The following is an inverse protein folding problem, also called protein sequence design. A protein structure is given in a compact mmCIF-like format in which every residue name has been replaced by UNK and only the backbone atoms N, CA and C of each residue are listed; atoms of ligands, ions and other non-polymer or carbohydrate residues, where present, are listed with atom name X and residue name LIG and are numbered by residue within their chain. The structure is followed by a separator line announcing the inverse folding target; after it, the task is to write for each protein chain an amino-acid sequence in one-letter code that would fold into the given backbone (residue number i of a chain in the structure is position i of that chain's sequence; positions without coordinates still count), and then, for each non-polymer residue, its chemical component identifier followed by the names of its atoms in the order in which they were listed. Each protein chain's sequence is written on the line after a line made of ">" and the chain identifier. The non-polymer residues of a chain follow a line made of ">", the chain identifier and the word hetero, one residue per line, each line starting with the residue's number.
data_IF_961311036308
#
_entry.id   IF_961311036308
#
_cell.length_a   1.000
_cell.length_b   1.000
_cell.length_c   1.000
_cell.angle_alpha   90.00
_cell.angle_beta   90.00
_cell.angle_gamma   90.00
#
_symmetry.space_group_name_H-M   'P 1'
#
loop_
_entity.id
_entity.type
_entity.pdbx_description
1 polymer ?
#
# COMPACT_ATOMS: atom_id res chain seq x y z
N UNK A 1 4.90 1.64 -20.18
CA UNK A 1 5.47 2.60 -18.86
C UNK A 1 6.73 3.08 -19.26
N UNK A 2 7.15 4.44 -18.67
CA UNK A 2 8.35 5.29 -19.09
C UNK A 2 9.39 4.65 -17.90
N UNK A 3 10.20 5.31 -18.69
CA UNK A 3 11.57 4.74 -17.46
C UNK A 3 11.73 5.94 -16.49
N UNK A 4 11.31 4.95 -15.39
CA UNK A 4 11.02 6.24 -14.34
C UNK A 4 12.71 6.74 -13.97
N UNK A 5 13.68 6.21 -14.47
CA UNK A 5 15.11 6.82 -14.40
C UNK A 5 15.49 7.76 -15.02
N UNK A 6 14.75 8.38 -16.00
CA UNK A 6 14.86 9.57 -16.69
C UNK A 6 14.49 10.74 -16.56
N UNK A 7 15.58 11.65 -16.31
CA UNK A 7 15.01 13.29 -16.22
C UNK A 7 13.87 13.57 -16.43
N UNK A 8 13.30 13.33 -17.48
CA UNK A 8 11.81 13.72 -17.95
C UNK A 8 10.45 12.80 -17.37
N UNK A 9 11.31 12.27 -16.68
CA UNK A 9 9.58 11.31 -16.65
C UNK A 9 9.12 12.09 -14.85
N UNK A 10 7.97 11.78 -15.20
CA UNK A 10 7.00 12.36 -14.06
C UNK A 10 6.57 11.40 -12.77
N UNK A 11 7.10 10.04 -13.32
CA UNK A 11 6.77 9.19 -12.42
C UNK A 11 8.30 8.95 -11.52
N UNK A 12 8.27 9.48 -10.14
CA UNK A 12 9.00 8.95 -8.59
C UNK A 12 9.28 7.18 -8.90
N UNK A 13 8.77 6.54 -9.23
CA UNK A 13 8.84 4.74 -9.64
C UNK A 13 8.23 4.20 -10.64
N UNK A 14 8.62 3.05 -10.89
CA UNK A 14 8.27 2.39 -11.47
C UNK A 14 7.14 1.42 -11.38
N UNK A 15 7.30 1.15 -10.11
CA UNK A 15 5.96 0.21 -9.26
C UNK A 15 5.85 1.34 -8.04
N UNK A 16 4.77 1.55 -7.08
CA UNK A 16 4.08 1.19 -6.01
C UNK A 16 3.09 0.57 -5.27
N UNK A 17 3.20 0.65 -3.98
CA UNK A 17 1.90 -0.24 -3.60
C UNK A 17 0.83 0.14 -3.07
N UNK A 18 -0.36 0.03 -3.55
CA UNK A 18 -1.70 0.43 -3.46
C UNK A 18 -2.17 -0.66 -2.41
N UNK A 19 -1.98 -0.11 -1.00
CA UNK A 19 -2.60 -1.09 0.25
C UNK A 19 -3.30 0.09 1.15
N UNK A 20 -4.78 -0.02 1.92
CA UNK A 20 -4.75 -1.50 1.89
C UNK A 20 -5.82 -1.52 0.55
N UNK A 21 -6.14 -1.00 -0.40
CA UNK A 21 -7.03 -0.58 -1.11
C UNK A 21 -6.33 -0.32 -2.11
N UNK A 22 -7.12 -0.94 -3.75
CA UNK A 22 -6.48 -0.49 -4.56
C UNK A 22 -7.84 0.53 -5.78
N UNK A 23 -7.18 1.18 -6.56
CA UNK A 23 -8.45 2.34 -7.32
C UNK A 23 -9.26 3.04 -6.50
N UNK A 24 -9.63 3.88 -6.79
CA UNK A 24 -10.61 4.71 -6.16
C UNK A 24 -11.93 4.62 -5.30
N UNK A 25 -12.25 5.21 -4.09
CA UNK A 25 -13.45 5.02 -3.37
C UNK A 25 -14.31 6.27 -3.80
N UNK A 26 -15.60 6.23 -4.56
CA UNK A 26 -16.02 7.24 -4.72
C UNK A 26 -16.28 8.00 -3.56
N UNK A 27 -16.43 9.72 -3.17
CA UNK A 27 -16.19 10.39 -2.33
C UNK A 27 -15.41 10.15 -1.12
N UNK A 28 -14.32 9.16 -1.08
CA UNK A 28 -13.80 8.91 0.54
C UNK A 28 -14.76 7.73 0.77
N UNK A 29 -15.94 7.15 0.58
CA UNK A 29 -17.33 7.13 1.56
C UNK A 29 -17.60 5.80 0.99
N UNK A 30 -17.66 4.98 1.94
CA UNK A 30 -17.98 3.23 2.07
C UNK A 30 -19.01 2.92 2.80
N UNK A 31 -19.46 1.75 3.11
CA UNK A 31 -20.10 1.05 3.85
C UNK A 31 -19.74 -0.45 4.20
N UNK A 32 -19.19 -0.61 5.23
CA UNK A 32 -18.74 -2.25 5.66
C UNK A 32 -19.28 -2.40 6.98
N UNK A 33 -19.65 -3.87 6.86
CA UNK A 33 -21.01 -4.48 8.06
C UNK A 33 -21.15 -3.55 8.71
N UNK A 34 -22.36 -2.89 8.16
CA UNK A 34 -23.27 -2.29 8.36
C UNK A 34 -23.31 -0.66 9.06
N UNK A 35 -21.58 -0.10 8.93
CA UNK A 35 -20.81 1.16 9.35
C UNK A 35 -20.45 1.74 8.35
N UNK A 36 -20.73 3.06 7.96
CA UNK A 36 -20.87 3.88 6.58
C UNK A 36 -18.63 4.62 7.41
N UNK A 37 -18.13 4.56 7.02
CA UNK A 37 -16.46 4.98 6.89
C UNK A 37 -16.57 6.20 5.94
N UNK A 38 -16.04 7.36 6.63
CA UNK A 38 -15.40 8.20 5.33
C UNK A 38 -13.70 8.44 5.82
N UNK A 39 -13.18 8.67 5.03
CA UNK A 39 -11.71 8.41 4.42
C UNK A 39 -11.72 10.18 4.07
N UNK A 40 -10.15 10.27 4.74
CA UNK A 40 -9.86 11.85 4.05
C UNK A 40 -9.54 11.84 2.47
N UNK A 41 -9.44 13.55 2.39
CA UNK A 41 -9.39 13.52 0.53
C UNK A 41 -10.30 12.85 -0.34
N UNK A 42 -12.09 12.73 0.77
CA UNK A 42 -13.16 12.00 -0.29
C UNK A 42 -13.49 12.76 -1.17
N UNK A 43 -13.39 14.61 -1.32
CA UNK A 43 -13.66 15.40 -2.83
C UNK A 43 -12.93 14.64 -3.80
N UNK A 44 -11.86 14.73 -3.52
CA UNK A 44 -11.29 13.85 -5.02
C UNK A 44 -11.57 12.46 -5.43
N UNK A 45 -11.94 11.66 -4.61
CA UNK A 45 -12.39 10.66 -3.88
C UNK A 45 -10.86 9.37 -4.04
N UNK A 46 -11.41 8.95 -2.36
CA UNK A 46 -9.74 8.08 -1.52
C UNK A 46 -8.74 7.42 -2.86
N UNK A 47 -7.61 7.58 -3.45
CA UNK A 47 -6.91 6.43 -4.29
C UNK A 47 -5.85 5.44 -3.85
N UNK A 48 -6.03 4.76 -4.26
CA UNK A 48 -4.85 3.62 -3.78
C UNK A 48 -4.25 3.40 -2.28
N UNK A 49 -4.83 3.56 -1.17
CA UNK A 49 -4.78 3.17 -0.07
C UNK A 49 -3.38 4.57 0.68
N UNK A 50 -2.65 3.97 1.86
CA UNK A 50 -1.54 5.38 2.19
C UNK A 50 -0.54 4.25 2.39
N UNK A 51 -0.03 3.90 1.64
CA UNK A 51 1.50 2.88 1.94
C UNK A 51 2.61 3.60 0.59
N UNK A 52 2.02 4.36 -0.59
CA UNK A 52 2.84 4.75 -1.34
C UNK A 52 3.70 5.91 -0.71
N UNK A 53 3.28 6.58 -0.10
CA UNK A 53 3.96 7.99 0.19
C UNK A 53 5.01 7.47 1.48
N UNK A 54 4.63 6.48 2.47
CA UNK A 54 5.70 6.36 3.64
C UNK A 54 6.27 5.55 3.64
N UNK A 55 7.50 5.17 4.65
CA UNK A 55 8.51 4.60 4.64
C UNK A 55 8.46 3.20 5.08
N UNK A 56 8.90 2.25 4.52
CA UNK A 56 8.70 0.79 4.88
C UNK A 56 10.25 0.43 5.37
N UNK A 57 9.93 -0.53 5.98
CA UNK A 57 11.10 -1.19 6.84
C UNK A 57 11.94 -2.11 5.85
N UNK A 58 13.00 -1.99 5.43
CA UNK A 58 13.82 -3.44 4.95
C UNK A 58 13.81 -4.15 6.25
N UNK A 59 13.77 -5.47 5.75
CA UNK A 59 13.42 -6.85 6.87
C UNK A 59 14.67 -7.72 6.37
N UNK A 60 14.64 -7.72 4.49
CA UNK A 60 15.63 -8.78 4.23
C UNK A 60 16.26 -7.83 3.16
N UNK A 61 17.31 -8.16 2.65
CA UNK A 61 17.86 -7.28 1.44
C UNK A 61 18.79 -8.41 1.14
N UNK A 62 19.36 -8.66 -0.48
CA UNK A 62 20.25 -9.59 -0.45
C UNK A 62 20.01 -9.30 -2.19
N UNK A 63 21.06 -9.99 -3.17
CA UNK A 63 21.54 -10.01 -4.55
C UNK A 63 20.22 -10.12 -5.41
N UNK A 64 19.28 -10.94 -5.15
CA UNK A 64 18.00 -11.78 -5.36
C UNK A 64 16.81 -11.43 -4.83
N UNK A 65 16.99 -11.08 -3.74
CA UNK A 65 15.25 -10.62 -2.63
C UNK A 65 15.50 -9.43 -2.37
N UNK A 66 14.23 -8.97 -1.87
CA UNK A 66 14.33 -7.79 -1.27
C UNK A 66 12.28 -7.74 0.06
N UNK A 67 12.76 -8.33 0.89
CA UNK A 67 11.70 -7.98 1.80
C UNK A 67 11.50 -6.47 2.46
N UNK A 68 10.40 -5.93 2.24
CA UNK A 68 10.43 -4.81 3.05
C UNK A 68 8.73 -5.13 4.42
N UNK A 69 8.74 -4.51 4.85
CA UNK A 69 7.48 -4.80 6.45
C UNK A 69 7.09 -3.36 6.46
N UNK A 70 5.49 -3.03 6.85
CA UNK A 70 4.75 -1.89 7.13
C UNK A 70 4.58 -2.45 8.06
N UNK A 71 4.13 -1.03 9.25
CA UNK A 71 3.19 -1.31 10.40
C UNK A 71 2.41 -0.03 10.18
N UNK A 72 0.89 -0.12 10.17
CA UNK A 72 0.22 1.17 10.10
C UNK A 72 0.38 1.66 11.59
N UNK A 73 0.42 0.97 12.46
CA UNK A 73 0.72 1.52 14.06
C UNK A 73 2.07 2.53 14.24
N UNK A 74 3.04 2.37 13.40
CA UNK A 74 3.78 3.53 13.32
C UNK A 74 3.76 5.00 12.77
N UNK A 75 2.54 5.20 12.27
CA UNK A 75 1.98 6.57 11.60
C UNK A 75 0.80 6.66 12.74
N UNK A 76 0.40 8.11 13.13
CA UNK A 76 -0.33 8.74 13.60
C UNK A 76 -1.97 8.74 12.64
N UNK A 77 -1.87 9.15 11.20
CA UNK A 77 -2.75 9.61 10.10
C UNK A 77 -3.09 8.90 9.69
N UNK A 78 -2.89 7.64 9.05
CA UNK A 78 -3.32 6.18 8.05
C UNK A 78 -4.48 6.99 8.02
N UNK A 79 -4.60 6.89 6.80
CA UNK A 79 -6.07 7.08 6.47
C UNK A 79 -6.61 6.19 6.11
N UNK A 80 -6.91 4.91 6.81
CA UNK A 80 -7.57 3.67 6.97
C UNK A 80 -8.01 3.55 8.37
N UNK A 81 -8.70 3.09 8.84
CA UNK A 81 -9.93 3.13 9.70
C UNK A 81 -9.69 1.81 10.86
N UNK A 82 -8.89 0.59 10.41
CA UNK A 82 -8.26 -0.21 10.94
C UNK A 82 -6.77 0.15 10.89
N UNK A 83 -6.35 -0.75 11.78
CA UNK A 83 -4.59 -0.89 11.85
C UNK A 83 -4.77 -2.23 11.36
N UNK A 84 -3.15 -1.94 10.38
CA UNK A 84 -3.00 -3.20 9.45
C UNK A 84 -1.35 -3.69 9.11
N UNK A 85 -1.13 -4.53 9.44
CA UNK A 85 0.26 -4.69 8.51
C UNK A 85 0.40 -5.38 7.21
N UNK A 86 1.34 -4.97 6.91
CA UNK A 86 2.10 -5.56 5.29
C UNK A 86 3.58 -5.62 5.42
N UNK A 87 3.41 -6.58 3.98
CA UNK A 87 4.70 -7.01 3.46
C UNK A 87 5.07 -7.54 2.52
N UNK A 88 6.01 -6.87 1.34
CA UNK A 88 6.21 -7.32 0.49
C UNK A 88 7.25 -7.99 0.33
N UNK A 89 7.44 -8.81 -0.74
CA UNK A 89 8.83 -9.34 -1.35
C UNK A 89 8.76 -9.77 -2.52
N UNK A 90 10.06 -9.02 -2.81
CA UNK A 90 10.36 -8.73 -4.29
C UNK A 90 11.49 -10.11 -4.46
N UNK A 91 11.42 -10.98 -5.65
CA UNK A 91 12.57 -11.87 -6.04
C UNK A 91 12.67 -12.01 -7.48
N UNK A 92 13.85 -11.78 -7.48
CA UNK A 92 14.60 -12.39 -8.98
C UNK A 92 15.24 -13.63 -9.11
N UNK A 93 13.99 -14.42 -9.64
CA UNK A 93 14.27 -15.63 -9.88
C UNK A 93 15.20 -16.24 -11.42
N UNK A 94 16.09 -16.11 -12.07
CA UNK A 94 16.89 -16.45 -13.20
C UNK A 94 16.25 -14.68 -14.43
N UNK A 95 14.78 -15.32 -15.46
CA UNK A 95 14.65 -14.64 -16.21
C UNK A 95 13.44 -13.64 -15.45
N UNK A 96 12.75 -14.25 -14.36
CA UNK A 96 11.57 -13.56 -13.65
C UNK A 96 11.30 -12.84 -12.18
N UNK A 97 11.09 -11.72 -12.82
CA UNK A 97 10.48 -11.03 -11.42
C UNK A 97 9.23 -11.07 -10.94
N UNK A 98 9.15 -11.44 -9.32
CA UNK A 98 8.09 -11.78 -8.61
C UNK A 98 7.62 -10.57 -7.46
N UNK A 99 6.83 -10.42 -7.07
CA UNK A 99 6.21 -9.82 -6.28
C UNK A 99 5.22 -10.12 -5.48
N UNK A 100 5.45 -10.53 -3.92
CA UNK A 100 3.94 -11.39 -3.73
C UNK A 100 3.82 -9.90 -2.10
N UNK A 101 2.72 -9.55 -1.97
CA UNK A 101 2.19 -8.80 -0.86
C UNK A 101 1.14 -9.30 -0.03
N UNK A 102 1.83 -9.56 0.95
CA UNK A 102 0.62 -9.85 2.06
C UNK A 102 0.05 -8.98 2.93
N UNK A 103 -1.17 -8.54 3.45
CA UNK A 103 -1.92 -7.57 4.18
C UNK A 103 -2.33 -8.85 5.27
N UNK A 104 -2.58 -8.26 6.64
CA UNK A 104 -2.85 -8.69 7.62
C UNK A 104 -3.42 -7.32 8.55
N UNK A 105 -4.82 -7.66 8.71
CA UNK A 105 -5.81 -7.00 9.26
C UNK A 105 -4.85 -6.92 11.21
N UNK A 106 -4.83 -6.01 11.93
CA UNK A 106 -4.12 -5.63 13.42
C UNK A 106 -5.10 -5.59 14.16
N UNK A 107 -6.58 -4.73 13.77
CA UNK A 107 -7.82 -4.78 14.28
C UNK A 107 -8.34 -5.91 15.10
N UNK A 108 -9.37 -5.43 15.77
CA UNK A 108 -10.71 -6.24 16.79
C UNK A 108 -11.37 -6.30 15.68
N UNK A 109 -11.53 -5.81 14.86
CA UNK A 109 -12.89 -6.03 13.75
C UNK A 109 -12.29 -6.63 12.28
N UNK A 110 -13.07 -6.97 11.59
CA UNK A 110 -12.99 -7.49 10.12
C UNK A 110 -13.03 -5.96 9.62
N UNK A 111 -11.65 -5.74 8.34
CA UNK A 111 -11.34 -4.91 7.82
C UNK A 111 -11.53 -5.62 6.47
N UNK A 112 -12.61 -4.64 5.22
CA UNK A 112 -12.14 -4.97 3.75
C UNK A 112 -10.28 -4.79 3.81
N UNK A 113 -10.45 -5.50 2.66
CA UNK A 113 -8.94 -6.21 2.42
C UNK A 113 -8.81 -6.55 0.83
#
# INVERSE_FOLDING_TARGET
>A
MPDARRADCDLAASDFLMLPYSNRIEDGRFTFAGRTHQLAHGDHHAIHGDTRQRAWRVAESTATKLVCTFESSDYEDVNWPWPFAARVVYALDELTFASQITLWNRGETPMPA
#
